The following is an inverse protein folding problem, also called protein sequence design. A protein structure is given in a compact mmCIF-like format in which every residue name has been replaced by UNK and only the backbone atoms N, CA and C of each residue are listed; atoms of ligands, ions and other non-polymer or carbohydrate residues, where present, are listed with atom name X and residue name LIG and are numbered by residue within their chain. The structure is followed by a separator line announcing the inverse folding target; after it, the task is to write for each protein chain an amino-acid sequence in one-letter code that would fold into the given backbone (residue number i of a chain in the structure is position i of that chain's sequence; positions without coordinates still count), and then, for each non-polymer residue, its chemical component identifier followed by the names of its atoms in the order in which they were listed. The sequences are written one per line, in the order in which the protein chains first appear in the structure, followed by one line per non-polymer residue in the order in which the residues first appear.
data_IF_322994956583
#
_entry.id   IF_322994956583
#
_cell.length_a   1.000
_cell.length_b   1.000
_cell.length_c   1.000
_cell.angle_alpha   90.00
_cell.angle_beta   90.00
_cell.angle_gamma   90.00
#
_symmetry.space_group_name_H-M   'P 1'
#
loop_
_entity.id
_entity.type
_entity.pdbx_description
1 polymer ?
#
# COMPACT_ATOMS: atom_id res chain seq x y z
N UNK A 1 -30.67 -3.98 4.51
CA UNK A 1 -29.21 -3.70 5.98
C UNK A 1 -29.67 -2.67 6.47
N UNK A 2 -30.49 -1.54 6.25
CA UNK A 2 -31.37 -0.41 6.83
C UNK A 2 -31.84 -0.84 8.12
N UNK A 3 -32.72 -1.87 7.87
CA UNK A 3 -33.51 -2.20 9.04
C UNK A 3 -32.22 -2.88 10.33
N UNK A 4 -31.30 -3.43 10.32
CA UNK A 4 -30.46 -3.67 10.98
C UNK A 4 -29.79 -2.41 11.83
N UNK A 5 -29.76 -1.19 11.23
CA UNK A 5 -29.16 0.01 12.14
C UNK A 5 -29.54 0.24 13.00
N UNK A 6 -30.94 0.22 13.08
CA UNK A 6 -31.56 0.49 14.77
C UNK A 6 -31.19 0.09 15.78
N UNK A 7 -30.73 -1.23 15.41
CA UNK A 7 -30.69 -2.65 16.52
C UNK A 7 -29.31 -2.62 17.10
N UNK A 8 -28.31 -2.46 15.63
CA UNK A 8 -27.19 -2.50 16.06
C UNK A 8 -26.45 -1.24 16.32
N UNK A 9 -26.88 -0.25 15.84
CA UNK A 9 -26.07 1.22 16.28
C UNK A 9 -27.65 2.28 16.77
N UNK A 10 -28.25 2.23 17.67
CA UNK A 10 -29.74 2.56 17.88
C UNK A 10 -29.08 4.46 17.91
N UNK A 11 -27.85 4.50 18.72
CA UNK A 11 -27.52 5.79 18.86
C UNK A 11 -26.78 6.29 17.50
N UNK A 12 -26.78 5.60 16.51
CA UNK A 12 -26.32 6.59 15.01
C UNK A 12 -27.16 6.71 14.20
N UNK A 13 -28.57 6.16 14.67
CA UNK A 13 -29.90 6.07 13.79
C UNK A 13 -30.38 7.49 13.72
N UNK A 14 -30.46 8.63 14.56
CA UNK A 14 -30.84 9.81 14.34
C UNK A 14 -29.99 10.52 13.88
N UNK A 15 -29.12 10.56 13.51
CA UNK A 15 -27.44 11.41 13.04
C UNK A 15 -27.67 11.16 11.41
N UNK A 16 -28.39 10.11 11.02
CA UNK A 16 -28.42 9.71 9.62
C UNK A 16 -29.77 10.65 8.76
N UNK A 17 -30.34 10.84 9.32
CA UNK A 17 -31.68 11.64 9.10
C UNK A 17 -31.75 13.34 9.20
N UNK A 18 -30.59 13.64 9.56
CA UNK A 18 -30.76 15.35 9.86
C UNK A 18 -29.37 15.66 8.92
N UNK A 19 -28.36 15.12 8.23
CA UNK A 19 -27.26 15.04 7.53
C UNK A 19 -27.63 15.13 6.05
N UNK A 20 -28.22 15.74 5.38
CA UNK A 20 -28.31 16.20 4.11
C UNK A 20 -26.85 16.97 3.72
N UNK A 21 -26.46 16.29 3.12
CA UNK A 21 -25.78 16.78 1.86
C UNK A 21 -24.12 17.79 2.15
N UNK A 22 -24.21 17.98 3.24
CA UNK A 22 -22.34 18.24 3.73
C UNK A 22 -21.79 17.52 4.86
N UNK A 23 -20.86 16.92 4.08
CA UNK A 23 -19.50 16.49 4.55
C UNK A 23 -19.92 15.35 5.77
N UNK A 24 -20.62 14.10 5.41
CA UNK A 24 -19.77 12.73 6.02
C UNK A 24 -18.46 13.18 6.71
N UNK A 25 -18.60 13.48 8.00
CA UNK A 25 -17.89 13.63 8.82
C UNK A 25 -17.13 12.41 9.25
N UNK A 26 -16.67 11.64 8.90
CA UNK A 26 -16.06 10.03 9.41
C UNK A 26 -17.08 9.93 10.62
N UNK A 27 -17.64 9.11 10.41
CA UNK A 27 -18.45 8.74 11.78
C UNK A 27 -17.68 7.73 12.73
N UNK A 28 -16.77 8.32 13.44
CA UNK A 28 -16.14 7.69 14.91
C UNK A 28 -17.02 6.67 15.81
N UNK A 29 -16.73 5.75 15.44
CA UNK A 29 -17.38 4.47 16.19
C UNK A 29 -16.70 4.26 16.95
N UNK A 30 -16.53 4.76 18.39
CA UNK A 30 -15.82 3.90 19.73
C UNK A 30 -15.80 2.30 19.25
N UNK A 31 -14.68 1.73 19.82
CA UNK A 31 -14.28 -0.01 19.58
C UNK A 31 -15.45 -0.70 20.39
N UNK A 32 -15.29 -0.24 21.46
CA UNK A 32 -16.38 -0.53 22.39
C UNK A 32 -18.30 -0.91 21.55
N UNK A 33 -17.87 0.33 21.21
CA UNK A 33 -19.84 0.30 20.30
C UNK A 33 -19.87 -0.94 19.33
N UNK A 34 -18.72 -0.91 18.24
CA UNK A 34 -18.60 -1.95 17.50
C UNK A 34 -18.48 -3.53 17.82
N UNK A 35 -17.58 -3.40 19.47
CA UNK A 35 -17.68 -4.83 19.88
C UNK A 35 -19.04 -5.49 20.39
N UNK A 36 -20.13 -4.15 21.08
CA UNK A 36 -21.22 -4.69 21.53
C UNK A 36 -22.02 -5.14 20.72
N UNK A 37 -21.82 -4.05 19.45
CA UNK A 37 -22.70 -3.95 18.32
C UNK A 37 -22.55 -5.26 17.51
N UNK A 38 -21.26 -6.07 17.18
CA UNK A 38 -20.92 -7.48 16.80
C UNK A 38 -21.31 -8.64 18.20
N UNK A 39 -21.20 -8.08 19.03
CA UNK A 39 -21.91 -9.14 20.15
C UNK A 39 -23.10 -9.34 19.99
N UNK A 40 -24.20 -8.03 19.58
CA UNK A 40 -25.28 -8.05 19.38
C UNK A 40 -26.09 -8.64 18.08
N UNK A 41 -25.37 -8.65 17.22
CA UNK A 41 -25.49 -9.19 15.52
C UNK A 41 -25.42 -10.86 15.87
N UNK A 42 -24.43 -11.36 16.51
CA UNK A 42 -23.42 -12.51 17.36
C UNK A 42 -24.20 -13.30 18.25
N UNK A 43 -25.31 -12.24 18.54
CA UNK A 43 -25.93 -13.11 20.07
C UNK A 43 -26.89 -14.35 19.34
N UNK A 44 -27.57 -14.75 20.72
CA UNK A 44 -28.51 -16.00 20.28
C UNK A 44 -29.91 -14.78 19.80
N UNK A 45 -29.78 -13.74 20.84
CA UNK A 45 -31.15 -13.62 20.54
C UNK A 45 -31.91 -12.69 19.24
N UNK A 46 -31.09 -12.95 18.12
CA UNK A 46 -31.27 -12.63 16.70
C UNK A 46 -30.95 -13.62 15.76
N UNK A 47 -31.34 -14.93 16.20
CA UNK A 47 -30.98 -16.38 15.18
C UNK A 47 -32.38 -15.97 14.57
N UNK A 48 -33.08 -15.67 14.87
CA UNK A 48 -34.12 -15.83 13.83
C UNK A 48 -34.33 -14.96 12.50
N UNK A 49 -33.58 -13.31 12.89
CA UNK A 49 -33.51 -12.60 11.73
C UNK A 49 -32.04 -12.87 11.03
N UNK A 50 -31.22 -13.91 11.37
CA UNK A 50 -30.15 -14.05 10.68
C UNK A 50 -30.33 -15.32 9.68
N UNK A 51 -31.63 -15.75 9.82
CA UNK A 51 -31.88 -16.86 8.89
C UNK A 51 -32.30 -16.72 7.27
N UNK A 52 -32.77 -15.40 7.25
CA UNK A 52 -32.77 -14.69 6.12
C UNK A 52 -31.82 -14.07 5.59
N UNK A 53 -30.94 -13.83 6.24
CA UNK A 53 -29.31 -13.51 5.66
C UNK A 53 -28.13 -13.64 5.90
N UNK A 54 -27.38 -13.57 4.88
CA UNK A 54 -25.80 -13.84 4.76
C UNK A 54 -25.24 -12.81 5.14
N UNK A 55 -24.29 -12.60 5.90
CA UNK A 55 -23.43 -11.55 6.08
C UNK A 55 -21.67 -11.43 5.54
N UNK A 56 -21.52 -10.97 4.60
CA UNK A 56 -19.64 -10.97 4.26
C UNK A 56 -18.85 -9.77 5.11
N UNK A 57 -17.88 -9.62 6.11
CA UNK A 57 -17.05 -9.04 6.31
C UNK A 57 -15.76 -9.37 5.47
N UNK A 58 -15.42 -7.84 4.68
CA UNK A 58 -13.99 -7.59 4.60
C UNK A 58 -13.46 -6.83 5.52
N UNK A 59 -11.87 -6.65 6.04
CA UNK A 59 -11.28 -6.56 6.77
C UNK A 59 -9.80 -6.12 6.27
N UNK A 60 -9.49 -5.15 5.90
CA UNK A 60 -8.16 -4.84 4.89
C UNK A 60 -6.98 -4.49 6.38
N UNK A 61 -6.45 -5.00 6.64
CA UNK A 61 -5.04 -4.72 7.09
C UNK A 61 -5.58 -5.42 8.86
N UNK A 62 -5.45 -6.73 9.27
CA UNK A 62 -5.72 -7.22 10.59
C UNK A 62 -4.72 -7.10 11.34
N UNK A 63 -3.54 -7.31 11.00
CA UNK A 63 -2.14 -7.28 11.59
C UNK A 63 -1.76 -5.63 12.38
N UNK A 64 -2.26 -4.68 11.40
CA UNK A 64 -2.26 -2.96 11.93
C UNK A 64 -3.22 -3.14 13.25
N UNK A 65 -4.27 -3.87 13.72
CA UNK A 65 -4.96 -4.12 15.09
C UNK A 65 -3.86 -3.99 16.24
N UNK A 66 -3.12 -2.92 16.42
CA UNK A 66 -2.21 -2.84 17.93
C UNK A 66 -3.24 -1.72 19.09
N UNK A 67 -3.98 -3.10 19.90
CA UNK A 67 -4.55 -3.35 20.97
C UNK A 67 -3.66 -3.77 22.08
N UNK A 68 -3.74 -3.07 22.44
CA UNK A 68 -3.07 -3.82 24.07
C UNK A 68 -3.32 -4.45 25.09
N UNK A 69 -4.61 -4.66 24.52
CA UNK A 69 -5.75 -5.52 25.15
C UNK A 69 -6.18 -7.04 24.30
N UNK A 70 -5.83 -6.76 23.29
CA UNK A 70 -5.95 -8.09 22.45
C UNK A 70 -5.06 -8.21 21.43
N UNK A 71 -4.29 -9.97 21.89
CA UNK A 71 -3.15 -10.16 21.18
C UNK A 71 -3.89 -10.85 19.87
N UNK A 72 -2.99 -10.79 18.82
CA UNK A 72 -3.52 -11.20 17.55
C UNK A 72 -3.99 -12.61 17.28
N UNK A 73 -3.25 -13.35 17.93
CA UNK A 73 -3.84 -14.75 18.52
C UNK A 73 -5.20 -15.11 18.93
N UNK A 74 -5.37 -14.51 19.51
CA UNK A 74 -7.34 -13.99 20.15
C UNK A 74 -7.85 -13.57 19.13
N UNK A 75 -7.91 -12.40 18.72
CA UNK A 75 -8.37 -11.80 17.62
C UNK A 75 -8.80 -13.10 16.34
N UNK A 76 -7.94 -13.62 15.89
CA UNK A 76 -8.29 -14.77 15.04
C UNK A 76 -8.51 -15.92 15.69
N UNK A 77 -8.71 -16.64 16.55
CA UNK A 77 -8.99 -17.51 16.90
C UNK A 77 -10.75 -17.22 16.90
N UNK A 78 -10.98 -15.73 17.73
CA UNK A 78 -12.36 -14.76 17.81
C UNK A 78 -13.28 -14.93 16.32
N UNK A 79 -12.50 -14.90 15.24
CA UNK A 79 -12.82 -14.48 14.11
C UNK A 79 -13.64 -16.06 13.78
N UNK A 80 -12.46 -16.86 13.67
CA UNK A 80 -12.51 -18.27 13.33
C UNK A 80 -13.51 -18.72 13.95
N UNK A 81 -13.62 -18.64 15.46
CA UNK A 81 -15.24 -18.90 16.10
C UNK A 81 -16.23 -18.65 15.77
N UNK A 82 -16.24 -17.21 15.27
CA UNK A 82 -18.01 -16.64 15.10
C UNK A 82 -17.97 -17.31 13.26
N UNK A 83 -17.19 -17.48 12.77
CA UNK A 83 -17.79 -18.20 11.51
C UNK A 83 -17.89 -19.55 11.50
N UNK A 84 -17.31 -20.55 12.23
CA UNK A 84 -17.91 -21.87 13.43
C UNK A 84 -19.04 -22.21 13.19
N UNK A 85 -19.72 -21.06 14.41
CA UNK A 85 -20.74 -21.12 14.93
C UNK A 85 -21.79 -20.63 14.06
N UNK A 86 -21.81 -19.74 13.25
CA UNK A 86 -22.64 -19.05 12.47
C UNK A 86 -22.40 -19.34 10.66
N UNK A 87 -22.68 -20.49 10.03
CA UNK A 87 -23.02 -20.53 8.52
C UNK A 87 -23.28 -19.46 7.57
N UNK A 88 -24.03 -18.76 7.97
CA UNK A 88 -24.60 -17.68 7.83
C UNK A 88 -23.20 -16.05 7.47
N UNK A 89 -22.20 -16.47 8.12
CA UNK A 89 -21.23 -15.08 8.33
C UNK A 89 -20.08 -16.15 7.65
N UNK A 90 -19.17 -14.69 6.80
CA UNK A 90 -18.31 -15.15 5.93
C UNK A 90 -17.37 -13.95 6.29
N UNK A 91 -16.55 -14.48 6.46
CA UNK A 91 -15.09 -13.03 6.67
C UNK A 91 -14.23 -13.24 5.97
N UNK A 92 -13.76 -12.41 5.34
CA UNK A 92 -12.14 -12.30 4.23
C UNK A 92 -11.37 -11.23 5.15
N UNK A 93 -9.97 -11.48 4.70
CA UNK A 93 -9.36 -10.64 5.56
C UNK A 93 -7.86 -10.54 5.10
N UNK A 94 -7.36 -9.62 4.88
CA UNK A 94 -5.94 -9.23 4.43
C UNK A 94 -5.34 -9.02 6.03
N UNK A 95 -3.83 -9.57 5.95
CA UNK A 95 -3.55 -9.07 6.84
C UNK A 95 -1.51 -9.97 5.94
N UNK A 96 -0.55 -8.97 6.79
CA UNK A 96 0.85 -9.84 6.65
C UNK A 96 1.13 -11.69 7.00
N UNK A 97 1.78 -12.32 6.88
CA UNK A 97 2.04 -13.43 7.02
C UNK A 97 2.67 -13.51 8.18
N UNK A 98 1.58 -13.39 9.81
CA UNK A 98 2.20 -13.18 11.21
C UNK A 98 1.89 -14.40 11.72
N UNK A 99 2.68 -14.88 12.50
CA UNK A 99 2.47 -16.42 13.28
C UNK A 99 1.36 -16.74 13.47
N UNK A 100 0.61 -15.51 14.37
CA UNK A 100 -0.45 -15.72 15.04
C UNK A 100 -1.62 -16.28 13.69
N UNK A 101 -1.53 -15.85 12.52
CA UNK A 101 -2.91 -15.78 11.47
C UNK A 101 -2.49 -17.35 10.62
N UNK A 102 -0.51 -17.37 11.00
CA UNK A 102 -0.60 -18.98 9.74
C UNK A 102 -0.92 -20.11 10.24
N UNK A 103 -0.70 -20.13 12.22
CA UNK A 103 -1.28 -20.82 12.95
C UNK A 103 -3.23 -21.37 13.44
N UNK A 104 -3.29 -20.30 12.96
CA UNK A 104 -5.15 -20.27 13.57
C UNK A 104 -5.79 -20.31 12.20
N UNK A 105 -5.36 -20.25 10.81
CA UNK A 105 -6.13 -20.33 9.92
C UNK A 105 -5.52 -21.54 8.72
N UNK A 106 -6.06 -22.82 8.54
CA UNK A 106 -5.19 -23.40 7.70
C UNK A 106 -4.99 -22.88 6.06
N UNK A 107 -3.95 -23.86 5.61
CA UNK A 107 -3.25 -23.34 4.43
C UNK A 107 -4.68 -23.24 3.05
N UNK A 108 -5.48 -24.19 3.62
CA UNK A 108 -6.87 -24.23 2.43
C UNK A 108 -7.84 -23.07 2.70
N UNK A 109 -8.09 -21.82 3.92
CA UNK A 109 -8.53 -20.79 3.48
C UNK A 109 -7.50 -19.52 3.21
N UNK A 110 -6.38 -19.57 3.29
CA UNK A 110 -5.80 -18.79 2.88
C UNK A 110 -5.40 -18.14 1.14
N UNK A 111 -4.91 -17.16 0.91
CA UNK A 111 -4.48 -16.39 -0.29
C UNK A 111 -3.19 -15.74 -0.18
N UNK A 112 -2.15 -16.62 -0.47
CA UNK A 112 -1.03 -15.43 -0.51
C UNK A 112 -0.88 -15.17 -2.12
N UNK A 113 -1.43 -13.55 -1.60
CA UNK A 113 -1.24 -13.45 -3.05
C UNK A 113 -0.21 -12.70 -3.79
N UNK A 114 0.72 -13.08 -3.13
CA UNK A 114 2.65 -13.16 -3.94
C UNK A 114 2.52 -14.69 -5.15
N UNK A 115 2.15 -15.20 -4.65
CA UNK A 115 1.83 -16.50 -5.24
C UNK A 115 1.06 -16.71 -6.68
N UNK A 116 0.01 -15.98 -6.56
CA UNK A 116 -1.41 -15.51 -7.12
C UNK A 116 -0.46 -14.58 -8.45
N UNK A 117 -0.03 -13.58 -8.24
CA UNK A 117 0.53 -12.90 -8.69
C UNK A 117 2.00 -12.67 -9.48
N UNK A 118 2.57 -14.15 -8.97
CA UNK A 118 3.84 -14.91 -9.35
C UNK A 118 4.01 -14.60 -11.10
N UNK A 119 2.79 -15.20 -11.98
CA UNK A 119 3.01 -15.52 -13.28
C UNK A 119 3.04 -14.03 -13.99
N UNK A 120 2.34 -13.05 -12.86
CA UNK A 120 2.19 -11.82 -13.76
C UNK A 120 3.80 -10.83 -13.14
N UNK A 121 4.08 -10.87 -12.02
CA UNK A 121 5.42 -10.77 -11.81
C UNK A 121 6.13 -11.02 -12.86
N UNK A 122 6.55 -12.37 -13.11
CA UNK A 122 7.36 -13.18 -14.31
C UNK A 122 7.03 -12.26 -15.55
N UNK A 123 6.05 -12.04 -16.20
CA UNK A 123 6.04 -11.78 -17.29
C UNK A 123 5.99 -10.31 -17.37
N UNK A 124 6.10 -9.34 -16.43
CA UNK A 124 6.70 -7.86 -16.09
C UNK A 124 8.32 -8.25 -16.16
N UNK A 125 9.10 -8.93 -15.60
CA UNK A 125 10.51 -8.83 -15.67
C UNK A 125 10.94 -9.48 -16.91
N UNK A 126 10.62 -11.07 -17.64
CA UNK A 126 10.57 -11.13 -18.72
C UNK A 126 10.62 -9.75 -20.04
N UNK A 127 9.37 -9.09 -20.00
CA UNK A 127 8.82 -8.01 -21.16
C UNK A 127 9.97 -7.22 -21.08
N UNK A 128 10.28 -6.32 -19.52
CA UNK A 128 11.57 -5.58 -18.99
C UNK A 128 12.80 -5.79 -19.79
N UNK A 129 13.23 -6.78 -19.19
CA UNK A 129 14.75 -7.28 -19.98
C UNK A 129 14.61 -8.05 -21.20
N UNK A 130 13.97 -8.20 -22.16
CA UNK A 130 13.97 -8.80 -23.24
C UNK A 130 13.29 -7.81 -23.82
N UNK A 131 13.11 -6.57 -23.75
CA UNK A 131 13.13 -5.60 -24.39
C UNK A 131 14.44 -4.66 -24.45
N UNK A 132 15.83 -5.55 -23.58
CA UNK A 132 17.11 -4.79 -23.33
C UNK A 132 17.79 -5.42 -25.05
N UNK A 133 18.48 -4.95 -25.55
CA UNK A 133 19.21 -5.44 -26.79
C UNK A 133 20.31 -6.07 -26.06
N UNK A 134 21.25 -5.67 -25.19
CA UNK A 134 22.35 -6.02 -24.26
C UNK A 134 21.73 -7.89 -23.73
N UNK A 135 20.43 -7.91 -23.11
CA UNK A 135 20.11 -9.22 -22.55
C UNK A 135 20.12 -10.12 -23.62
N UNK A 136 19.82 -9.99 -24.90
CA UNK A 136 19.62 -11.26 -25.88
C UNK A 136 21.09 -11.32 -26.28
N UNK A 137 22.32 -10.89 -25.46
CA UNK A 137 23.84 -11.32 -25.89
C UNK A 137 24.25 -12.77 -24.98
N UNK A 138 22.90 -13.03 -23.80
CA UNK A 138 23.55 -14.19 -22.89
C UNK A 138 22.79 -15.11 -23.84
N UNK A 139 23.00 -16.15 -23.32
CA UNK A 139 22.53 -17.59 -23.92
C UNK A 139 21.38 -17.86 -23.20
N UNK A 140 20.07 -18.29 -23.80
CA UNK A 140 18.86 -18.44 -23.58
C UNK A 140 18.59 -19.10 -21.99
N UNK A 141 18.94 -20.21 -21.83
CA UNK A 141 19.36 -20.72 -20.58
C UNK A 141 19.29 -20.14 -19.41
N UNK A 142 20.46 -19.08 -19.64
CA UNK A 142 20.92 -18.20 -18.29
C UNK A 142 19.87 -16.94 -17.77
N UNK A 143 19.29 -16.48 -19.60
CA UNK A 143 18.51 -15.49 -19.34
C UNK A 143 17.42 -16.29 -18.45
N UNK A 144 16.48 -17.52 -18.97
CA UNK A 144 15.66 -17.96 -18.06
C UNK A 144 15.98 -18.09 -16.57
N UNK A 145 17.04 -18.69 -16.35
CA UNK A 145 17.53 -18.97 -14.92
C UNK A 145 18.06 -17.50 -14.39
N UNK A 146 17.86 -16.45 -14.80
CA UNK A 146 18.10 -15.18 -14.48
C UNK A 146 16.89 -14.70 -13.93
N UNK A 147 15.77 -14.57 -15.07
CA UNK A 147 14.45 -14.34 -14.57
C UNK A 147 13.77 -15.06 -13.50
N UNK A 148 13.99 -16.38 -13.34
CA UNK A 148 13.00 -17.26 -12.41
C UNK A 148 14.09 -16.64 -11.21
N UNK A 149 15.14 -16.38 -10.83
CA UNK A 149 16.04 -16.22 -9.79
C UNK A 149 15.72 -14.54 -9.03
N UNK A 150 14.86 -13.68 -9.97
CA UNK A 150 14.19 -12.38 -9.88
C UNK A 150 13.01 -12.83 -8.87
N UNK A 151 11.99 -13.74 -9.48
CA UNK A 151 10.67 -14.17 -9.45
C UNK A 151 11.17 -14.28 -8.53
N UNK A 152 11.41 -15.68 -7.59
CA UNK A 152 11.64 -16.37 -6.39
C UNK A 152 12.23 -15.38 -5.48
N UNK A 153 12.81 -14.14 -5.67
CA UNK A 153 13.25 -13.11 -4.62
C UNK A 153 12.08 -12.00 -4.81
N UNK A 154 10.91 -11.21 -5.32
CA UNK A 154 10.30 -10.79 -5.47
C UNK A 154 9.33 -10.95 -3.61
N UNK A 155 8.87 -11.99 -3.70
CA UNK A 155 7.85 -12.39 -2.28
C UNK A 155 6.52 -11.54 -2.13
N UNK A 156 5.73 -11.06 -3.93
CA UNK A 156 4.92 -10.36 -3.80
C UNK A 156 5.02 -8.44 -3.83
N UNK A 157 6.26 -7.86 -3.30
CA UNK A 157 6.84 -6.74 -3.07
C UNK A 157 7.12 -6.34 -4.66
N UNK A 158 5.84 -6.11 -5.46
CA UNK A 158 6.16 -5.22 -6.78
C UNK A 158 6.99 -3.70 -6.72
N UNK A 159 6.89 -3.45 -5.38
CA UNK A 159 8.01 -2.09 -5.83
C UNK A 159 9.15 -2.26 -5.93
N UNK A 160 10.00 -3.54 -5.10
CA UNK A 160 11.15 -4.22 -5.23
C UNK A 160 11.22 -4.77 -6.69
N UNK A 161 10.18 -4.96 -7.37
CA UNK A 161 10.23 -5.66 -9.12
C UNK A 161 10.66 -4.26 -9.34
N UNK A 162 10.65 -2.98 -9.69
CA UNK A 162 10.59 -2.12 -10.26
C UNK A 162 11.73 -1.54 -9.65
N UNK A 163 12.28 -1.74 -8.72
CA UNK A 163 13.69 -0.73 -8.06
C UNK A 163 14.80 -2.03 -8.99
N UNK A 164 14.73 -3.11 -8.61
CA UNK A 164 15.61 -4.74 -9.37
C UNK A 164 15.44 -3.89 -11.31
N UNK A 165 14.51 -4.11 -11.78
CA UNK A 165 14.88 -4.00 -13.15
C UNK A 165 15.31 -2.59 -13.51
N UNK A 166 14.85 -1.72 -12.86
CA UNK A 166 16.06 -0.45 -13.42
C UNK A 166 17.10 -0.65 -12.81
N UNK A 167 17.82 -0.53 -12.09
CA UNK A 167 19.08 -1.63 -12.05
C UNK A 167 19.70 -2.04 -13.20
N UNK A 168 18.97 -3.25 -12.94
CA UNK A 168 19.66 -4.57 -13.89
C UNK A 168 19.56 -3.67 -15.53
N UNK A 169 18.62 -2.92 -15.79
CA UNK A 169 18.77 -1.51 -16.88
C UNK A 169 20.18 -1.01 -16.88
N UNK A 170 19.98 -0.06 -16.14
CA UNK A 170 21.31 0.51 -15.87
C UNK A 170 22.89 -0.32 -16.60
N UNK A 171 22.57 -1.31 -15.80
CA UNK A 171 23.78 -2.42 -15.63
C UNK A 171 23.77 -3.04 -17.15
N UNK A 172 22.73 -3.55 -17.98
CA UNK A 172 22.66 -3.68 -19.30
C UNK A 172 23.17 -2.53 -19.87
N UNK A 173 22.98 -1.54 -20.00
CA UNK A 173 23.42 -0.65 -20.50
C UNK A 173 24.52 -0.10 -20.57
N UNK A 174 25.26 -0.50 -19.69
CA UNK A 174 27.04 -0.38 -19.00
C UNK A 174 27.08 -1.63 -19.91
N UNK A 175 26.42 -2.59 -20.43
CA UNK A 175 27.30 -3.96 -21.39
C UNK A 175 28.04 -5.01 -19.96
N UNK A 176 27.41 -4.72 -18.70
CA UNK A 176 27.66 -6.13 -17.93
C UNK A 176 27.29 -7.15 -17.91
N UNK A 177 28.55 -7.83 -16.99
CA UNK A 177 28.15 -9.45 -17.79
C UNK A 177 27.05 -10.50 -16.40
N UNK A 178 26.49 -10.85 -17.09
CA UNK A 178 25.35 -11.45 -16.12
C UNK A 178 25.71 -11.93 -14.45
N UNK A 179 26.88 -12.51 -14.27
CA UNK A 179 27.59 -12.50 -12.90
C UNK A 179 27.58 -11.11 -12.12
N UNK A 180 27.54 -9.79 -13.35
CA UNK A 180 27.35 -8.99 -12.20
C UNK A 180 26.41 -7.78 -12.14
N UNK A 181 24.80 -8.77 -13.19
CA UNK A 181 23.62 -8.85 -12.39
C UNK A 181 23.19 -9.37 -11.86
N UNK A 182 23.85 -10.77 -11.36
CA UNK A 182 23.53 -11.42 -10.32
C UNK A 182 23.71 -10.96 -8.73
N UNK A 183 25.45 -9.99 -8.99
CA UNK A 183 25.59 -9.16 -7.63
C UNK A 183 24.77 -8.11 -7.55
N UNK A 184 24.36 -7.61 -8.59
CA UNK A 184 23.24 -6.57 -8.14
C UNK A 184 21.90 -6.87 -7.63
N UNK A 185 21.54 -8.21 -8.48
CA UNK A 185 20.13 -8.73 -7.44
C UNK A 185 20.51 -9.54 -6.31
N UNK A 186 21.59 -9.68 -6.01
CA UNK A 186 22.12 -10.11 -4.20
C UNK A 186 22.67 -8.86 -3.56
N UNK A 187 22.40 -7.52 -4.05
CA UNK A 187 22.78 -6.43 -2.98
C UNK A 187 21.08 -5.73 -2.89
N UNK A 188 20.19 -6.12 -3.98
CA UNK A 188 18.90 -5.79 -3.49
C UNK A 188 18.24 -6.58 -2.23
N UNK A 189 18.42 -5.85 -1.22
CA UNK A 189 17.75 -6.83 0.19
C UNK A 189 15.92 -6.53 -0.11
N UNK A 190 15.81 -7.97 0.10
CA UNK A 190 14.39 -8.62 0.06
C UNK A 190 13.42 -8.05 1.48
N UNK A 191 14.08 -7.43 2.57
CA UNK A 191 13.05 -7.42 3.60
C UNK A 191 12.68 -5.72 3.50
N UNK A 192 11.55 -5.46 3.61
CA UNK A 192 11.00 -3.94 2.84
C UNK A 192 12.02 -2.79 3.45
N UNK A 193 12.00 -2.81 4.94
CA UNK A 193 13.35 -1.55 4.80
C UNK A 193 14.63 -1.45 4.30
N UNK A 194 15.07 -2.46 4.06
CA UNK A 194 16.31 -2.20 3.02
C UNK A 194 16.71 -1.56 1.56
N UNK A 195 15.46 -2.42 0.79
CA UNK A 195 14.79 -1.77 -0.89
C UNK A 195 14.78 -0.33 -0.22
N UNK A 196 13.68 -0.18 0.74
CA UNK A 196 13.78 1.24 0.59
C UNK A 196 14.51 2.18 0.77
N UNK A 197 15.00 2.18 1.92
CA UNK A 197 16.52 2.85 1.96
C UNK A 197 17.15 2.95 0.53
N UNK A 198 17.43 1.59 -0.11
CA UNK A 198 18.63 1.74 -1.66
C UNK A 198 17.64 2.62 -2.17
N UNK A 199 16.29 2.34 -2.48
CA UNK A 199 15.52 3.61 -3.23
C UNK A 199 15.74 5.26 -2.90
N UNK A 200 16.01 5.16 -1.35
CA UNK A 200 16.01 6.25 -1.02
C UNK A 200 17.93 7.25 -1.48
N UNK A 201 18.02 5.65 -1.33
CA UNK A 201 20.13 6.48 -1.69
C UNK A 201 20.32 6.40 -2.93
N UNK A 202 19.60 5.46 -4.23
CA UNK A 202 19.93 5.36 -5.41
C UNK A 202 19.23 6.43 -6.67
N UNK A 203 18.68 7.80 -5.87
CA UNK A 203 18.10 8.85 -6.80
C UNK A 203 19.16 9.08 -7.33
N UNK A 204 19.24 9.38 -8.47
CA UNK A 204 20.61 10.33 -9.20
C UNK A 204 20.98 11.30 -9.13
N UNK A 205 19.34 12.39 -8.64
CA UNK A 205 19.68 13.98 -8.46
C UNK A 205 19.81 14.11 -6.91
N UNK A 206 20.84 14.62 -6.35
CA UNK A 206 21.02 14.86 -4.79
C UNK A 206 19.55 15.80 -4.48
N UNK A 207 19.39 16.65 -5.23
CA UNK A 207 18.23 17.16 -4.52
C UNK A 207 17.08 16.22 -4.62
N UNK A 208 16.48 15.21 -5.32
CA UNK A 208 15.55 14.47 -4.67
C UNK A 208 15.96 13.60 -3.35
N UNK A 209 17.18 13.30 -3.29
CA UNK A 209 17.87 12.59 -1.91
C UNK A 209 17.41 13.83 -0.77
N UNK A 210 17.49 14.57 -0.81
CA UNK A 210 17.55 15.82 0.14
C UNK A 210 16.03 15.91 0.57
N UNK A 211 15.53 15.73 -0.57
CA UNK A 211 13.83 16.20 -0.61
C UNK A 211 13.57 14.81 0.41
N UNK A 212 13.55 13.68 -0.24
CA UNK A 212 13.05 12.35 0.39
C UNK A 212 13.75 12.44 1.99
N UNK A 213 14.48 12.71 2.25
CA UNK A 213 15.33 12.41 3.98
C UNK A 213 14.22 13.36 4.48
N UNK A 214 14.27 14.85 3.92
CA UNK A 214 13.38 15.57 4.64
C UNK A 214 11.87 15.46 4.77
N UNK A 215 11.04 14.67 4.16
CA UNK A 215 9.76 14.22 3.99
C UNK A 215 9.86 13.04 5.27
N UNK A 216 10.66 11.96 5.36
CA UNK A 216 10.97 11.15 6.41
C UNK A 216 11.46 12.08 7.90
N UNK A 217 12.21 12.86 7.72
CA UNK A 217 12.61 13.32 9.22
C UNK A 217 11.57 13.96 9.50
N UNK A 218 10.82 14.83 8.24
CA UNK A 218 9.07 15.20 9.07
C UNK A 218 8.11 14.00 9.44
N UNK A 219 8.19 13.25 8.74
CA UNK A 219 7.43 12.00 9.30
C UNK A 219 7.40 11.42 10.57
N UNK A 220 9.16 11.57 10.62
CA UNK A 220 9.60 10.78 12.27
C UNK A 220 9.48 11.85 12.99
N UNK A 221 9.51 12.86 13.00
CA UNK A 221 9.40 14.04 14.06
C UNK A 221 8.00 13.97 14.15
N UNK A 222 6.56 13.85 13.54
CA UNK A 222 6.03 13.76 13.94
C UNK A 222 5.19 12.66 14.99
N UNK A 223 4.21 13.56 16.16
CA UNK A 223 3.81 12.43 17.01
C UNK A 223 2.72 11.44 16.57
N UNK A 224 2.73 10.47 16.86
CA UNK A 224 1.90 9.02 15.87
C UNK A 224 0.36 9.39 16.40
N UNK A 225 0.23 9.80 17.09
CA UNK A 225 -1.11 10.68 17.88
C UNK A 225 -1.60 11.85 17.05
N UNK A 226 -0.94 12.48 16.52
CA UNK A 226 -1.45 14.01 15.76
C UNK A 226 -1.36 13.99 14.65
N UNK A 227 -1.42 12.67 13.98
CA UNK A 227 -1.28 12.60 12.46
C UNK A 227 -2.63 13.59 11.45
N UNK A 228 -3.96 13.96 12.05
CA UNK A 228 -4.89 14.52 11.75
C UNK A 228 -4.52 16.09 10.77
N UNK A 229 -2.99 16.48 10.75
CA UNK A 229 -3.07 17.95 9.95
C UNK A 229 -1.90 17.83 9.05
N UNK A 230 -1.35 16.11 8.61
CA UNK A 230 -0.49 16.34 7.56
C UNK A 230 -1.14 15.41 6.49
N UNK A 231 -1.65 16.48 5.73
CA UNK A 231 -1.87 16.30 4.05
C UNK A 231 -0.82 15.77 3.16
N UNK A 232 -0.93 15.04 2.13
CA UNK A 232 0.58 14.63 1.04
C UNK A 232 0.54 15.68 0.54
N UNK A 233 -0.27 16.34 0.33
CA UNK A 233 -0.11 17.95 -0.43
C UNK A 233 1.00 18.67 -0.10
N UNK A 234 0.98 18.47 1.50
CA UNK A 234 2.34 19.30 2.17
C UNK A 234 3.46 18.70 1.80
N UNK A 235 4.12 17.53 1.15
CA UNK A 235 5.14 17.58 0.44
C UNK A 235 5.33 18.49 -1.07
N UNK A 236 4.71 19.14 -1.28
CA UNK A 236 4.72 19.83 -2.49
C UNK A 236 5.60 20.96 -2.06
N UNK A 237 5.73 21.28 -0.92
CA UNK A 237 6.25 22.29 -0.48
C UNK A 237 7.80 21.90 0.60
N UNK A 238 8.25 20.72 0.57
CA UNK A 238 9.06 20.48 1.02
C UNK A 238 10.76 20.85 0.28
N UNK A 239 10.61 20.83 -1.03
CA UNK A 239 11.55 21.59 -1.13
C UNK A 239 11.84 23.06 -0.95
N UNK A 240 10.50 23.73 -1.08
CA UNK A 240 10.24 25.41 -0.49
C UNK A 240 11.07 25.76 0.98
N UNK A 241 10.60 24.38 1.80
CA UNK A 241 11.16 24.60 3.24
C UNK A 241 13.00 24.19 3.08
N UNK A 242 12.96 23.37 2.68
CA UNK A 242 14.50 23.18 2.07
C UNK A 242 15.28 24.48 1.88
N UNK A 243 15.04 25.05 0.93
CA UNK A 243 15.22 25.99 0.04
C UNK A 243 15.50 27.55 0.95
N UNK A 244 13.97 27.67 2.37
CA UNK A 244 13.89 28.21 2.61
C UNK A 244 13.51 27.93 4.22
N UNK A 245 14.51 27.87 5.57
CA UNK A 245 13.83 27.39 6.47
C UNK A 245 13.15 29.05 7.53
N UNK A 246 12.64 29.63 6.74
CA UNK A 246 11.42 30.44 7.28
C UNK A 246 10.24 30.36 6.60
N UNK A 247 10.03 29.15 5.53
CA UNK A 247 8.69 29.30 4.59
C UNK A 247 7.40 28.88 5.61
N UNK A 248 8.26 28.52 6.36
CA UNK A 248 6.77 28.02 7.61
C UNK A 248 6.02 29.03 7.63
N UNK A 249 6.68 30.05 8.90
CA UNK A 249 6.45 31.56 9.03
C UNK A 249 5.65 32.14 7.73
N UNK A 250 6.19 32.23 6.58
CA UNK A 250 5.66 32.49 5.62
C UNK A 250 4.25 32.05 5.04
N UNK A 251 3.96 30.53 5.09
CA UNK A 251 3.03 29.91 4.84
C UNK A 251 1.76 29.89 6.11
N UNK A 252 1.93 31.09 6.85
CA UNK A 252 1.11 30.63 8.06
C UNK A 252 -0.32 30.05 8.11
N UNK A 253 -0.41 28.46 8.46
CA UNK A 253 -1.38 27.78 8.94
C UNK A 253 -2.63 28.31 8.67
N UNK A 254 -2.49 28.27 7.13
CA UNK A 254 -3.92 28.17 6.15
C UNK A 254 -4.36 26.70 5.83
N UNK A 255 -5.44 26.28 5.68
CA UNK A 255 -6.05 25.43 4.90
C UNK A 255 -5.75 25.51 3.72
N UNK A 256 -4.74 24.45 3.21
CA UNK A 256 -4.84 24.59 1.59
C UNK A 256 -6.07 24.92 0.56
N UNK A 257 -6.03 26.48 0.03
CA UNK A 257 -7.46 26.17 -0.99
C UNK A 257 -7.08 25.36 -2.31
N UNK A 258 -7.91 24.77 -2.32
CA UNK A 258 -8.26 23.74 -4.16
C UNK A 258 -7.40 24.56 -4.62
N UNK A 259 -7.88 26.18 -4.83
CA UNK A 259 -6.80 26.41 -5.82
C UNK A 259 -5.45 26.98 -5.84
N UNK A 260 -5.37 26.64 -4.89
CA UNK A 260 -3.52 27.28 -4.86
C UNK A 260 -2.44 25.37 -5.01
N UNK A 261 -4.26 24.24 -4.52
CA UNK A 261 -3.40 23.26 -4.94
C UNK A 261 -4.04 22.81 -6.58
N UNK A 262 -5.00 23.56 -6.97
CA UNK A 262 -4.85 23.63 -8.72
C UNK A 262 -3.35 24.18 -9.63
N UNK A 263 -3.29 25.33 -8.94
CA UNK A 263 -2.26 25.90 -9.75
C UNK A 263 -1.41 25.45 -10.04
N UNK A 264 -0.48 24.37 -8.85
CA UNK A 264 0.40 24.05 -8.66
C UNK A 264 0.74 22.49 -9.69
N UNK A 265 -0.49 21.75 -9.51
CA UNK A 265 -0.60 20.46 -10.59
C UNK A 265 -0.25 20.99 -12.67
N UNK A 266 -0.70 22.44 -12.15
CA UNK A 266 -0.47 22.65 -13.85
C UNK A 266 0.58 23.28 -14.01
N UNK A 267 1.66 23.72 -13.24
CA UNK A 267 3.00 23.88 -13.95
C UNK A 267 4.09 22.86 -14.22
N UNK A 268 3.63 21.64 -13.02
CA UNK A 268 4.51 20.39 -13.72
C UNK A 268 3.50 19.93 -15.15
N UNK A 269 2.31 20.13 -15.27
CA UNK A 269 2.15 19.14 -16.50
C UNK A 269 2.92 20.22 -17.72
N UNK A 270 2.88 21.70 -17.66
CA UNK A 270 3.81 22.57 -18.31
C UNK A 270 5.22 22.26 -18.57
N UNK A 271 6.02 21.67 -17.99
CA UNK A 271 7.07 21.53 -17.87
C UNK A 271 7.92 20.30 -18.44
N UNK A 272 7.00 19.68 -18.66
CA UNK A 272 7.83 17.62 -19.38
C UNK A 272 8.11 18.75 -20.79
N UNK A 273 9.32 18.42 -21.11
CA UNK A 273 10.16 18.65 -22.29
C UNK A 273 8.71 17.89 -23.60
N UNK A 274 8.34 18.60 -24.55
CA UNK A 274 7.53 17.61 -25.83
C UNK A 274 8.60 16.74 -26.24
N UNK A 275 7.91 15.78 -26.12
CA UNK A 275 8.80 14.63 -27.20
C UNK A 275 8.44 15.14 -28.56
N UNK A 276 9.27 15.53 -29.27
CA UNK A 276 8.85 15.95 -30.63
C UNK A 276 9.29 14.53 -31.02
N UNK A 277 8.49 14.20 -31.88
CA UNK A 277 7.99 13.30 -32.96
C UNK A 277 8.73 13.67 -33.92
N UNK A 278 9.61 12.72 -34.31
CA UNK A 278 10.65 12.84 -35.90
C UNK A 278 9.62 12.84 -36.85
N UNK A 279 10.09 13.98 -37.32
CA UNK A 279 8.93 14.04 -39.01
C UNK A 279 9.45 12.65 -39.94
N UNK A 280 8.44 11.76 -40.11
CA UNK A 280 9.08 10.76 -41.36
C UNK A 280 8.94 11.88 -42.53
N UNK A 281 10.51 12.05 -42.81
CA UNK A 281 10.65 12.04 -44.18
C UNK A 281 10.21 11.04 -45.34
N UNK A 282 9.36 11.07 -46.01
CA UNK A 282 9.37 10.57 -47.48
C UNK A 282 10.36 11.10 -48.35
N UNK A 283 11.10 10.01 -49.08
CA UNK A 283 11.59 9.75 -50.14
C UNK A 283 11.28 8.32 -50.38
#
# INVERSE_FOLDING_TARGET
MPEFIPCIFPQYVDQSRESNSERASELQIPYEIVLNASEKLLGEEHRETLKEHCFCFFIDGLDELDDAEEEDYSLAVRLRDWTLRRPAIKICVSSREENAFMRTFPSSQRLQLYLLTADNMRKTVENSLENHDSFHEFVLEERKRFVKQIVLRVRGVFLWVKLVLRMLREDLSANQSIEELYRTLKEVPTELGAPYTKMLTTFECKDHQEVAWAIIAVLMAIDPNNLEGICIFQHSYVEDYLRNNRFSEEMATTSLVMSQILSRQNIHSTNQPAFERPRRHRQ
#
